data_IF_562923326785
#
_entry.id   IF_562923326785
#
_cell.length_a   1.000
_cell.length_b   1.000
_cell.length_c   1.000
_cell.angle_alpha   90.00
_cell.angle_beta   90.00
_cell.angle_gamma   90.00
#
_symmetry.space_group_name_H-M   'P 1'
#
loop_
_entity.id
_entity.type
_entity.pdbx_description
1 polymer ?
#
# COMPACT_ATOMS: atom_id res chain seq x y z
N UNK A 1 -10.87 -7.13 20.83
CA UNK A 1 -9.28 -7.76 20.47
C UNK A 1 -8.33 -7.13 19.66
N UNK A 2 -7.67 -6.97 19.22
CA UNK A 2 -7.11 -6.22 17.91
C UNK A 2 -6.81 -6.82 17.23
N UNK A 3 -7.14 -7.12 15.91
CA UNK A 3 -6.96 -8.18 14.93
C UNK A 3 -5.42 -8.43 15.12
N UNK A 4 -5.20 -9.79 15.01
CA UNK A 4 -4.07 -9.98 14.53
C UNK A 4 -3.65 -10.43 13.08
N UNK A 5 -3.00 -9.52 12.90
CA UNK A 5 -2.75 -9.67 11.09
C UNK A 5 -1.74 -10.60 10.27
N UNK A 6 -0.56 -10.51 11.17
CA UNK A 6 0.58 -10.69 10.47
C UNK A 6 1.34 -11.23 11.84
N UNK A 7 1.52 -12.42 11.76
CA UNK A 7 2.44 -13.18 13.30
C UNK A 7 2.08 -12.80 14.51
N UNK A 8 0.57 -12.84 14.63
CA UNK A 8 0.30 -12.43 16.06
C UNK A 8 0.35 -11.24 16.47
N UNK A 9 1.19 -9.96 15.41
CA UNK A 9 1.75 -9.04 15.95
C UNK A 9 0.40 -8.05 16.17
N UNK A 10 0.51 -7.21 16.52
CA UNK A 10 -0.50 -5.70 16.30
C UNK A 10 -0.09 -4.81 15.79
N UNK A 11 -0.37 -4.85 14.44
CA UNK A 11 0.21 -3.62 13.70
C UNK A 11 -0.61 -2.73 13.00
N UNK A 12 -0.16 -1.33 13.63
CA UNK A 12 -1.00 -0.42 13.46
C UNK A 12 -0.96 0.13 12.05
N UNK A 13 0.07 0.01 11.00
CA UNK A 13 -0.09 -0.01 9.79
C UNK A 13 0.63 -1.01 8.71
N UNK A 14 -0.21 -1.21 7.90
CA UNK A 14 0.05 -1.72 6.74
C UNK A 14 0.33 -1.30 5.55
N UNK A 15 1.87 -1.34 4.85
CA UNK A 15 2.00 -0.90 3.50
C UNK A 15 2.24 -1.94 2.75
N UNK A 16 1.36 -1.58 1.70
CA UNK A 16 1.44 -2.35 0.26
C UNK A 16 2.04 -2.10 -0.99
N UNK A 17 3.52 -2.19 -1.14
CA UNK A 17 4.50 -1.71 -1.83
C UNK A 17 4.46 -3.12 -2.99
N UNK A 18 5.49 -2.56 -4.08
CA UNK A 18 5.76 -3.26 -5.26
C UNK A 18 5.65 -2.90 -6.55
N UNK A 19 5.57 -3.40 -7.47
CA UNK A 19 5.67 -2.62 -8.90
C UNK A 19 4.22 -2.28 -9.46
N UNK A 20 4.25 -1.55 -10.76
CA UNK A 20 3.07 -1.45 -11.30
C UNK A 20 2.50 -2.53 -11.90
N UNK A 21 1.63 -2.43 -11.85
CA UNK A 21 -0.09 -3.59 -12.47
C UNK A 21 -0.20 -4.89 -11.96
N UNK A 22 0.84 -4.87 -10.81
CA UNK A 22 0.80 -6.08 -9.59
C UNK A 22 -0.40 -6.55 -8.77
N UNK A 23 -1.09 -5.46 -9.04
CA UNK A 23 -2.82 -6.10 -7.96
C UNK A 23 -2.35 -5.13 -6.56
N UNK A 24 -1.72 -4.18 -6.40
CA UNK A 24 -1.47 -3.79 -5.04
C UNK A 24 -2.83 -3.65 -4.47
N UNK A 25 -3.52 -2.66 -4.91
CA UNK A 25 -5.08 -1.77 -4.90
C UNK A 25 -5.75 -3.34 -4.53
N UNK A 26 -5.73 -3.92 -5.25
CA UNK A 26 -6.57 -5.25 -4.57
C UNK A 26 -6.16 -5.76 -3.98
N UNK A 27 -5.07 -6.21 -3.68
CA UNK A 27 -4.44 -6.85 -2.32
C UNK A 27 -4.86 -5.91 -0.56
N UNK A 28 -4.43 -4.62 -0.68
CA UNK A 28 -4.90 -3.51 -0.25
C UNK A 28 -6.05 -4.14 0.33
N UNK A 29 -7.55 -3.85 -0.48
CA UNK A 29 -8.20 -4.17 -0.45
C UNK A 29 -9.09 -5.25 -0.09
N UNK A 30 -8.68 -6.24 -0.13
CA UNK A 30 -8.77 -7.50 0.70
C UNK A 30 -8.46 -7.76 2.00
N UNK A 31 -6.58 -7.15 2.14
CA UNK A 31 -6.31 -7.37 3.44
C UNK A 31 -7.31 -6.35 4.26
N UNK A 32 -7.57 -5.47 4.10
CA UNK A 32 -8.35 -3.90 4.62
C UNK A 32 -9.67 -4.55 5.20
N UNK A 33 -10.13 -5.76 4.13
CA UNK A 33 -11.75 -6.15 4.36
C UNK A 33 -11.58 -7.10 5.35
N UNK A 34 -10.52 -8.10 5.08
CA UNK A 34 -10.33 -9.42 6.31
C UNK A 34 -10.28 -8.60 7.37
N UNK A 35 -9.29 -7.60 7.88
CA UNK A 35 -9.51 -7.15 9.14
C UNK A 35 -10.61 -6.58 9.68
N UNK A 36 -11.26 -6.32 8.92
CA UNK A 36 -12.92 -5.17 9.53
C UNK A 36 -13.57 -6.64 9.66
N UNK A 37 -13.40 -7.77 9.18
CA UNK A 37 -14.24 -8.99 9.20
C UNK A 37 -13.87 -9.40 10.11
N UNK A 38 -12.86 -9.66 10.46
CA UNK A 38 -11.63 -10.02 11.86
C UNK A 38 -12.50 -8.65 13.41
N UNK A 39 -13.20 -8.04 12.82
CA UNK A 39 -13.75 -6.78 14.16
C UNK A 39 -12.88 -5.59 14.16
N UNK A 40 -11.68 -5.40 13.45
CA UNK A 40 -10.92 -4.23 13.44
C UNK A 40 -11.49 -3.18 12.63
N UNK A 41 -10.83 -2.15 13.44
CA UNK A 41 -11.70 -0.99 12.58
C UNK A 41 -10.96 -0.17 12.09
N UNK A 42 -10.68 -0.34 10.59
CA UNK A 42 -9.94 -0.55 9.28
C UNK A 42 -10.21 0.29 8.25
N UNK A 43 -8.95 1.63 7.80
CA UNK A 43 -8.65 2.46 7.09
C UNK A 43 -8.24 1.72 6.18
N UNK A 44 -8.31 2.06 4.96
CA UNK A 44 -8.17 1.53 3.54
C UNK A 44 -7.81 2.99 2.65
N UNK A 45 -6.27 3.90 2.47
CA UNK A 45 -6.07 4.63 2.09
C UNK A 45 -5.16 4.42 0.93
N UNK A 46 -6.00 4.99 -0.61
CA UNK A 46 -5.14 4.85 -1.41
C UNK A 46 -4.23 6.35 -1.85
N UNK A 47 -3.14 6.26 -2.53
CA UNK A 47 -2.62 7.63 -3.05
C UNK A 47 -2.74 7.82 -4.99
N UNK A 48 -3.06 6.79 -5.06
CA UNK A 48 -3.73 6.75 -6.88
C UNK A 48 -4.54 7.58 -6.85
N UNK A 49 -4.42 8.83 -7.88
CA UNK A 49 -5.69 9.45 -8.32
C UNK A 49 -7.09 8.96 -9.09
N UNK A 50 -6.39 7.44 -9.48
CA UNK A 50 -7.79 6.49 -9.79
C UNK A 50 -8.47 5.96 -9.08
N UNK A 51 -9.70 5.87 -9.59
CA UNK A 51 -10.84 5.44 -8.37
C UNK A 51 -10.75 4.14 -7.74
N UNK A 52 -9.24 3.52 -8.52
CA UNK A 52 -9.92 1.96 -8.72
C UNK A 52 -9.96 0.91 -7.05
N UNK A 53 -9.49 1.84 -5.74
CA UNK A 53 -9.69 1.33 -4.63
C UNK A 53 -11.27 1.46 -4.39
N UNK A 54 -11.50 2.28 -4.51
CA UNK A 54 -13.30 2.94 -4.28
C UNK A 54 -14.05 2.04 -4.65
N UNK A 55 -14.39 1.51 -6.16
CA UNK A 55 -14.65 0.98 -7.13
C UNK A 55 -14.28 -0.94 -6.25
N UNK A 56 -13.05 -0.80 -6.35
CA UNK A 56 -13.30 -2.10 -5.73
C UNK A 56 -14.17 -2.58 -4.31
N UNK A 57 -14.21 -1.28 -3.59
CA UNK A 57 -14.91 -1.31 -2.55
C UNK A 57 -15.80 -0.72 -2.25
N UNK A 58 -16.41 -0.90 -3.85
CA UNK A 58 -18.38 -0.27 -3.43
C UNK A 58 -18.74 0.83 -3.40
N UNK A 59 -17.70 1.87 -3.70
CA UNK A 59 -17.79 3.08 -3.30
C UNK A 59 -17.51 3.97 -4.39
N UNK A 60 -18.44 5.24 -4.26
CA UNK A 60 -18.38 6.38 -5.43
C UNK A 60 -17.49 7.02 -5.16
N UNK A 61 -16.80 7.78 -6.38
CA UNK A 61 -15.82 8.38 -6.46
C UNK A 61 -15.73 9.98 -5.98
N UNK A 62 -16.65 10.39 -6.05
CA UNK A 62 -17.51 11.56 -5.44
C UNK A 62 -17.02 11.97 -3.91
N UNK A 63 -16.35 12.91 -3.28
CA UNK A 63 -16.15 12.94 -2.07
C UNK A 63 -15.06 11.78 -1.27
N UNK A 64 -14.43 11.03 -1.99
CA UNK A 64 -13.26 10.69 -1.33
C UNK A 64 -12.03 10.80 -0.82
N UNK A 65 -12.05 12.03 -0.32
CA UNK A 65 -10.86 12.52 0.23
C UNK A 65 -11.15 12.30 1.74
N UNK A 66 -12.46 12.32 2.48
CA UNK A 66 -12.60 11.78 3.89
C UNK A 66 -12.70 10.26 3.88
N UNK A 67 -12.51 9.78 4.84
CA UNK A 67 -12.75 8.17 4.95
C UNK A 67 -14.60 8.09 4.77
N UNK A 68 -14.68 7.00 3.79
CA UNK A 68 -16.05 6.57 3.52
C UNK A 68 -16.18 5.12 4.22
N UNK A 69 -17.25 5.13 5.02
CA UNK A 69 -17.45 3.04 5.15
C UNK A 69 -18.09 2.75 4.23
N UNK A 70 -17.77 1.47 4.08
CA UNK A 70 -17.87 0.26 3.31
C UNK A 70 -19.21 -0.41 4.11
N UNK A 71 -20.06 -0.87 3.47
CA UNK A 71 -20.89 -1.32 4.20
C UNK A 71 -21.18 -2.68 4.11
N UNK A 72 -20.58 -3.25 4.97
CA UNK A 72 -20.17 -5.21 5.25
C UNK A 72 -21.21 -5.98 5.76
N UNK A 73 -22.46 -4.98 5.75
CA UNK A 73 -23.47 -5.78 6.21
C UNK A 73 -23.92 -6.62 5.02
N UNK A 74 -23.70 -7.05 3.77
CA UNK A 74 -24.05 -7.66 2.92
C UNK A 74 -23.30 -8.92 2.86
N UNK A 75 -21.91 -8.63 3.53
CA UNK A 75 -21.02 -9.83 3.62
C UNK A 75 -21.33 -11.05 4.80
N UNK A 76 -22.46 -10.36 5.55
CA UNK A 76 -22.95 -11.09 6.79
C UNK A 76 -23.22 -12.79 6.52
N UNK A 77 -24.15 -12.43 5.46
CA UNK A 77 -24.82 -13.70 4.67
C UNK A 77 -23.49 -14.71 4.28
N UNK A 78 -22.46 -14.09 4.15
CA UNK A 78 -21.47 -15.20 3.50
C UNK A 78 -20.76 -15.66 4.24
N UNK A 79 -20.82 -15.75 5.22
CA UNK A 79 -20.26 -16.87 6.55
C UNK A 79 -20.37 -17.89 6.62
N UNK A 80 -21.62 -18.72 5.49
CA UNK A 80 -21.31 -19.96 4.74
C UNK A 80 -20.79 -20.52 4.50
N UNK A 81 -19.23 -21.11 5.05
CA UNK A 81 -18.56 -21.86 4.56
C UNK A 81 -18.63 -23.16 3.42
N UNK A 82 -19.60 -22.99 2.54
CA UNK A 82 -20.33 -24.10 2.17
C UNK A 82 -19.69 -23.56 0.29
N UNK A 83 -19.50 -22.44 0.20
CA UNK A 83 -19.47 -22.30 -1.41
C UNK A 83 -17.64 -22.34 -2.13
N UNK A 84 -16.77 -22.61 -1.00
CA UNK A 84 -15.36 -22.56 -0.73
C UNK A 84 -14.50 -23.68 -1.16
N UNK A 85 -15.82 -24.99 -1.02
CA UNK A 85 -15.43 -26.23 -1.60
C UNK A 85 -15.14 -26.67 -3.00
N UNK A 86 -15.54 -25.58 -3.72
CA UNK A 86 -15.07 -25.35 -5.04
C UNK A 86 -13.97 -24.89 -5.66
N UNK A 87 -13.23 -24.69 -4.84
CA UNK A 87 -11.39 -24.36 -5.03
C UNK A 87 -10.47 -25.25 -4.06
N UNK A 88 -10.96 -26.14 -3.36
CA UNK A 88 -10.20 -27.35 -3.14
C UNK A 88 -10.21 -28.65 -3.66
N UNK A 89 -11.28 -29.10 -4.96
CA UNK A 89 -11.48 -30.33 -5.19
C UNK A 89 -10.37 -30.64 -6.01
N UNK A 90 -9.06 -29.73 -6.58
CA UNK A 90 -8.38 -30.15 -7.16
C UNK A 90 -7.13 -31.47 -6.48
N UNK A 91 -7.13 -32.38 -6.74
CA UNK A 91 -5.87 -33.88 -6.15
C UNK A 91 -4.83 -33.84 -6.88
N UNK A 92 -4.27 -32.74 -6.99
CA UNK A 92 -2.93 -32.68 -7.21
C UNK A 92 -2.55 -31.65 -6.53
N UNK A 93 -2.71 -31.17 -5.43
CA UNK A 93 -1.91 -30.78 -4.39
C UNK A 93 -0.80 -31.34 -3.70
N UNK A 94 -1.06 -32.43 -4.17
CA UNK A 94 0.35 -33.38 -3.81
C UNK A 94 1.81 -33.09 -4.47
N UNK A 95 1.60 -32.62 -5.41
CA UNK A 95 3.11 -32.40 -6.35
C UNK A 95 4.03 -30.95 -6.34
N UNK A 96 3.33 -30.05 -5.66
CA UNK A 96 3.90 -29.02 -4.88
C UNK A 96 3.99 -29.41 -3.57
N UNK A 97 4.10 -30.15 -3.04
CA UNK A 97 4.22 -30.44 -1.55
C UNK A 97 5.46 -30.82 -1.20
N UNK A 98 6.08 -30.91 -2.22
CA UNK A 98 7.90 -31.47 -2.18
C UNK A 98 8.76 -30.45 -1.94
N UNK A 99 8.35 -28.95 -1.71
CA UNK A 99 8.99 -27.74 -1.68
C UNK A 99 8.54 -27.43 -0.10
N UNK A 100 8.92 -27.87 0.67
CA UNK A 100 8.63 -27.38 1.98
C UNK A 100 8.16 -26.42 2.41
N UNK A 101 7.25 -25.43 2.38
CA UNK A 101 6.80 -24.32 3.21
C UNK A 101 6.07 -24.23 2.63
N UNK A 102 5.21 -23.60 1.72
CA UNK A 102 4.31 -23.07 0.70
C UNK A 102 3.11 -24.23 1.14
N UNK A 103 3.51 -25.54 1.07
CA UNK A 103 2.32 -26.34 0.65
C UNK A 103 1.58 -26.86 1.93
N UNK A 104 2.36 -26.64 3.53
CA UNK A 104 1.99 -27.24 4.87
C UNK A 104 0.84 -27.04 5.42
N UNK A 105 -0.10 -25.77 4.41
CA UNK A 105 -1.88 -25.47 4.67
C UNK A 105 -2.72 -26.42 3.83
N UNK A 106 -1.96 -26.48 2.41
CA UNK A 106 -3.23 -27.94 2.19
C UNK A 106 -3.28 -29.14 2.27
N UNK A 107 -1.86 -29.39 2.93
CA UNK A 107 -1.83 -30.61 2.87
C UNK A 107 -2.02 -31.18 4.36
N UNK A 108 -2.12 -30.42 5.09
CA UNK A 108 -3.39 -30.33 6.78
C UNK A 108 -4.37 -30.22 6.73
N UNK A 109 -5.33 -30.09 5.52
CA UNK A 109 -6.47 -30.78 5.46
C UNK A 109 -7.38 -31.53 4.61
N UNK A 110 -6.03 -32.27 3.93
CA UNK A 110 -6.24 -33.44 3.31
C UNK A 110 -6.08 -35.18 4.12
N UNK A 111 -5.49 -34.83 5.21
CA UNK A 111 -5.65 -35.51 6.10
C UNK A 111 -7.18 -35.69 6.96
N UNK A 112 -7.87 -36.38 6.86
CA UNK A 112 -9.20 -36.68 7.54
C UNK A 112 -9.01 -37.37 8.75
N UNK A 113 -8.08 -37.04 9.78
CA UNK A 113 -7.54 -37.11 10.80
C UNK A 113 -7.84 -35.94 11.95
N UNK A 114 -9.15 -36.01 12.22
CA UNK A 114 -9.78 -35.25 13.04
C UNK A 114 -9.54 -35.21 14.28
N UNK A 115 -8.90 -34.43 14.85
CA UNK A 115 -8.95 -34.58 16.27
C UNK A 115 -8.89 -33.44 17.01
N UNK A 116 -8.71 -32.44 16.25
CA UNK A 116 -9.50 -30.70 16.81
C UNK A 116 -10.70 -30.78 16.90
N UNK A 117 -11.28 -30.55 18.00
CA UNK A 117 -12.62 -30.23 18.17
C UNK A 117 -12.67 -29.06 17.91
N UNK A 118 -13.89 -28.87 16.98
CA UNK A 118 -14.25 -27.72 16.40
C UNK A 118 -14.62 -26.85 17.55
N UNK A 119 -13.37 -25.83 17.48
CA UNK A 119 -13.27 -24.33 18.08
C UNK A 119 -14.23 -23.81 17.24
N UNK A 120 -15.62 -23.35 17.94
CA UNK A 120 -16.55 -22.56 17.00
C UNK A 120 -15.95 -21.24 16.78
N UNK A 121 -15.39 -20.92 15.38
CA UNK A 121 -15.34 -19.46 15.16
C UNK A 121 -16.44 -18.30 16.01
N UNK A 122 -15.29 -17.87 16.62
CA UNK A 122 -16.54 -16.88 16.62
C UNK A 122 -16.72 -16.13 16.04
N UNK A 123 -18.58 -15.76 15.99
CA UNK A 123 -19.47 -15.20 14.76
C UNK A 123 -18.45 -14.01 14.90
N UNK A 124 -18.66 -13.62 13.21
CA UNK A 124 -17.45 -12.46 12.94
C UNK A 124 -18.21 -11.41 13.62
N UNK A 125 -17.88 -10.53 14.11
CA UNK A 125 -18.12 -9.34 14.82
C UNK A 125 -17.96 -8.32 13.78
N UNK A 126 -18.70 -8.03 12.89
CA UNK A 126 -17.74 -6.76 11.82
C UNK A 126 -17.39 -5.60 12.77
N UNK A 127 -16.20 -5.65 12.33
CA UNK A 127 -15.83 -4.18 12.50
C UNK A 127 -15.86 -2.90 11.93
N UNK A 128 -15.47 -2.33 11.48
CA UNK A 128 -15.66 -1.32 10.31
C UNK A 128 -14.48 -0.98 9.70
N UNK A 129 -14.92 -0.88 7.77
CA UNK A 129 -14.06 -0.93 7.28
C UNK A 129 -14.73 0.73 6.73
N UNK A 130 -13.37 1.41 6.59
CA UNK A 130 -13.56 2.87 5.86
C UNK A 130 -12.40 2.75 4.92
N UNK A 131 -12.90 3.25 3.63
CA UNK A 131 -11.85 3.75 2.46
C UNK A 131 -11.87 5.36 1.72
N UNK A 132 -10.38 5.65 1.86
CA UNK A 132 -10.27 7.09 1.36
C UNK A 132 -9.16 7.12 0.35
N UNK A 133 -9.29 8.35 -0.82
CA UNK A 133 -8.37 8.75 -1.40
C UNK A 133 -7.99 9.67 -0.96
N UNK A 134 -6.51 9.97 -0.94
CA UNK A 134 -5.72 10.87 -1.07
C UNK A 134 -6.16 12.33 -1.46
N UNK A 135 -6.23 13.51 -1.23
CA UNK A 135 -6.33 14.84 -1.78
C UNK A 135 -4.59 15.54 -0.95
N UNK A 136 -3.79 15.33 -1.63
CA UNK A 136 -2.85 16.24 -1.27
C UNK A 136 -3.35 17.51 -0.76
N UNK A 137 -4.15 18.20 -1.82
CA UNK A 137 -4.25 19.89 -1.37
C UNK A 137 -5.16 19.95 -0.15
N UNK A 138 -6.01 19.16 -0.26
CA UNK A 138 -7.34 19.22 0.85
C UNK A 138 -6.40 18.84 2.45
N UNK A 139 -5.56 17.91 2.32
CA UNK A 139 -4.96 17.23 3.70
C UNK A 139 -3.71 18.67 3.72
N UNK A 140 -3.05 19.49 3.08
CA UNK A 140 -1.97 20.43 3.28
C UNK A 140 -2.79 21.71 3.82
N UNK A 141 -4.03 22.08 3.21
CA UNK A 141 -5.17 23.19 3.41
C UNK A 141 -5.57 22.68 4.92
N UNK A 142 -6.09 21.64 5.64
CA UNK A 142 -6.77 21.62 6.67
C UNK A 142 -5.49 21.11 7.89
N UNK A 143 -3.65 21.51 7.43
CA UNK A 143 -2.27 20.96 8.28
C UNK A 143 -2.51 22.67 8.27
N UNK A 144 -2.15 23.59 7.40
CA UNK A 144 -2.36 24.83 7.21
C UNK A 144 -3.41 25.78 8.53
N UNK A 145 -4.64 25.42 8.18
CA UNK A 145 -6.11 25.43 8.78
C UNK A 145 -5.73 25.58 10.44
N UNK A 146 -4.89 24.36 10.86
CA UNK A 146 -5.08 23.40 12.44
C UNK A 146 -3.74 24.35 12.56
N UNK A 147 -2.51 24.70 12.13
CA UNK A 147 -0.80 24.61 12.65
C UNK A 147 -0.32 26.34 12.33
N UNK A 148 -1.34 27.02 11.67
CA UNK A 148 -1.39 28.31 11.31
C UNK A 148 -1.46 29.34 12.69
N UNK A 149 -0.21 30.28 13.09
CA UNK A 149 -0.62 31.16 14.06
C UNK A 149 -1.81 32.19 14.84
N UNK A 150 -2.43 31.93 13.34
CA UNK A 150 -4.01 32.94 13.07
C UNK A 150 -5.06 32.34 12.07
N UNK A 151 -6.15 32.18 12.50
CA UNK A 151 -6.99 32.39 10.78
C UNK A 151 -6.35 32.84 9.96
N UNK A 152 -6.22 34.26 10.12
CA UNK A 152 -5.43 35.38 8.90
C UNK A 152 -4.00 34.49 8.78
N UNK A 153 -3.62 34.16 9.23
CA UNK A 153 -2.12 33.44 8.79
C UNK A 153 -2.42 32.61 8.10
N UNK A 154 -3.35 31.35 8.23
CA UNK A 154 -4.17 30.63 7.98
C UNK A 154 -4.56 30.90 6.03
N UNK A 155 -5.06 32.06 6.12
CA UNK A 155 -5.87 32.36 4.65
C UNK A 155 -4.74 33.50 3.82
N UNK A 156 -3.45 33.87 4.59
CA UNK A 156 -3.06 34.86 3.93
C UNK A 156 -1.89 33.64 3.65
N UNK A 157 -1.30 32.25 4.07
CA UNK A 157 -1.06 31.57 3.51
C UNK A 157 -1.54 30.76 2.18
N UNK A 158 -2.83 30.39 2.01
CA UNK A 158 -3.71 29.63 1.40
C UNK A 158 -3.79 30.66 -0.10
N UNK A 159 -3.60 31.92 0.10
CA UNK A 159 -4.14 32.96 -1.12
C UNK A 159 -2.73 32.78 -1.60
N UNK A 160 -1.70 32.54 -0.67
CA UNK A 160 -0.33 32.94 -1.20
C UNK A 160 -0.33 32.23 -2.74
N UNK A 161 0.66 32.99 -3.35
CA UNK A 161 0.85 32.22 -4.94
C UNK A 161 1.93 30.91 -5.11
N UNK A 162 2.22 31.32 -3.78
CA UNK A 162 3.49 29.88 -3.64
C UNK A 162 3.06 29.02 -3.05
N UNK A 163 2.34 29.25 -2.00
CA UNK A 163 1.32 27.96 -1.94
C UNK A 163 0.40 27.15 -2.43
N UNK A 164 -0.29 28.01 -3.55
CA UNK A 164 -1.34 27.75 -4.75
C UNK A 164 0.07 26.53 -5.76
N UNK A 165 0.88 27.20 -6.03
CA UNK A 165 1.42 26.41 -6.94
C UNK A 165 2.53 25.19 -6.26
N UNK A 166 3.11 25.09 -4.97
CA UNK A 166 3.18 24.13 -4.12
C UNK A 166 2.74 23.06 -3.81
N UNK A 167 1.21 23.32 -3.23
CA UNK A 167 0.23 22.58 -3.17
C UNK A 167 -0.19 21.39 -4.28
N UNK A 168 -0.39 22.18 -5.55
CA UNK A 168 -0.62 21.67 -6.80
C UNK A 168 0.34 20.74 -7.56
N UNK A 169 1.33 21.19 -7.70
CA UNK A 169 2.58 21.30 -8.70
C UNK A 169 3.79 20.80 -8.31
N UNK A 170 3.69 20.13 -6.97
CA UNK A 170 5.61 19.67 -6.49
C UNK A 170 5.02 18.22 -6.29
N UNK A 171 5.99 17.66 -6.97
CA UNK A 171 5.78 16.13 -6.82
C UNK A 171 6.87 16.01 -5.35
N UNK A 172 6.87 14.76 -4.89
CA UNK A 172 7.25 15.38 -3.13
C UNK A 172 6.45 15.83 -1.90
N UNK A 173 5.50 17.02 -2.53
CA UNK A 173 4.36 17.53 -1.53
C UNK A 173 3.33 16.49 -1.44
N UNK A 174 2.43 15.96 -2.77
CA UNK A 174 1.69 14.97 -2.69
C UNK A 174 2.28 13.54 -1.73
N UNK A 175 3.52 13.09 -1.63
CA UNK A 175 3.79 12.37 -0.98
C UNK A 175 4.13 12.90 1.25
N UNK A 176 4.45 13.75 1.02
CA UNK A 176 4.68 14.36 2.57
C UNK A 176 3.00 14.08 2.97
N UNK A 177 1.88 14.57 2.06
CA UNK A 177 1.18 15.04 2.57
C UNK A 177 -0.06 13.70 2.97
N UNK A 178 0.51 12.42 1.58
CA UNK A 178 0.15 11.25 2.46
C UNK A 178 0.66 10.78 3.74
N UNK A 179 1.63 10.72 3.99
CA UNK A 179 2.09 10.86 5.38
C UNK A 179 1.63 11.39 6.32
N UNK A 180 1.52 12.67 6.26
CA UNK A 180 0.83 13.39 6.70
C UNK A 180 -0.71 12.89 7.56
N UNK A 181 -1.34 12.37 6.49
CA UNK A 181 -2.51 11.86 6.57
C UNK A 181 -3.01 9.84 7.36
N UNK A 182 -1.58 9.83 7.14
CA UNK A 182 -1.21 8.07 7.06
C UNK A 182 -0.65 8.66 8.62
N UNK A 183 -0.32 9.40 9.30
CA UNK A 183 0.36 9.37 10.73
C UNK A 183 -0.91 10.01 11.76
N UNK A 184 -2.25 10.64 10.93
CA UNK A 184 -3.24 11.24 11.66
C UNK A 184 -4.19 9.90 11.78
N UNK A 185 -4.34 9.26 10.75
CA UNK A 185 -5.19 8.36 10.87
C UNK A 185 -4.45 6.97 12.02
N UNK A 186 -3.02 6.64 11.85
CA UNK A 186 -2.62 5.45 12.53
C UNK A 186 -2.81 6.26 14.36
N UNK A 187 -2.51 7.37 14.65
CA UNK A 187 -2.75 7.87 15.73
C UNK A 187 -4.11 8.29 16.27
N UNK A 188 -5.16 8.09 15.39
CA UNK A 188 -6.74 8.05 15.91
C UNK A 188 -7.22 7.33 16.58
N UNK A 189 -7.91 7.48 16.89
CA UNK A 189 -8.16 6.68 18.34
C UNK A 189 -9.78 5.43 17.45
N UNK A 190 -10.00 5.91 17.04
CA UNK A 190 -10.66 5.18 16.34
C UNK A 190 -10.58 4.44 14.95
N UNK A 191 -9.09 4.37 14.55
CA UNK A 191 -8.95 3.19 14.01
C UNK A 191 -7.76 2.81 14.38
N UNK A 192 -7.69 0.91 14.07
CA UNK A 192 -6.84 0.04 14.87
C UNK A 192 -5.82 -0.17 13.72
N UNK A 193 -6.01 -0.35 12.17
CA UNK A 193 -5.42 -0.55 11.22
C UNK A 193 -5.69 0.38 10.14
N UNK A 194 -4.37 0.96 9.69
CA UNK A 194 -4.29 1.49 8.26
C UNK A 194 -3.62 0.82 7.61
N UNK A 195 -4.59 0.51 6.33
CA UNK A 195 -3.66 0.03 5.10
C UNK A 195 -3.37 0.97 3.88
N UNK A 196 -2.36 0.97 3.78
CA UNK A 196 -2.01 1.93 2.19
C UNK A 196 -1.81 1.41 1.19
N UNK A 197 -2.11 1.35 0.09
CA UNK A 197 -2.07 1.45 -1.45
C UNK A 197 -1.13 2.50 -1.87
N UNK A 198 0.20 2.05 -2.65
CA UNK A 198 0.86 2.18 -2.78
C UNK A 198 1.20 2.84 -3.91
N UNK A 199 1.51 3.93 -4.37
CA UNK A 199 2.25 4.08 -6.34
C UNK A 199 3.07 2.91 -6.05
N UNK A 200 3.48 2.81 -7.71
CA UNK A 200 4.47 1.76 -8.34
C UNK A 200 5.95 1.71 -7.56
N UNK A 201 6.41 0.57 -7.55
CA UNK A 201 7.70 0.21 -6.82
C UNK A 201 8.82 1.91 -6.56
N UNK A 202 8.91 2.44 -8.09
CA UNK A 202 10.08 3.64 -8.13
C UNK A 202 9.61 4.90 -7.16
N UNK A 203 8.59 5.20 -7.41
CA UNK A 203 7.56 6.01 -6.53
C UNK A 203 7.49 6.08 -4.80
N UNK A 204 7.17 4.15 -5.03
CA UNK A 204 6.90 3.88 -3.40
C UNK A 204 8.28 4.56 -2.51
N UNK A 205 9.68 3.85 -3.39
CA UNK A 205 10.68 4.27 -2.16
C UNK A 205 10.95 6.03 -2.13
N UNK A 206 10.63 6.27 -3.52
CA UNK A 206 10.54 8.56 -3.40
C UNK A 206 9.50 9.03 -1.69
N UNK A 207 8.39 8.08 -2.20
CA UNK A 207 7.58 8.34 -1.14
C UNK A 207 7.93 8.00 0.22
N UNK A 208 8.77 6.77 0.94
CA UNK A 208 9.18 6.14 1.55
C UNK A 208 10.33 7.25 2.68
N UNK A 209 10.78 7.89 1.44
CA UNK A 209 11.59 9.06 2.10
C UNK A 209 11.88 10.46 2.35
N UNK A 210 10.11 10.55 1.47
CA UNK A 210 9.47 11.83 1.37
C UNK A 210 9.84 12.62 3.34
N UNK A 211 9.56 12.16 4.30
CA UNK A 211 9.58 12.61 5.54
C UNK A 211 11.29 13.14 5.34
N UNK A 212 12.19 12.25 5.12
CA UNK A 212 13.63 12.90 5.09
C UNK A 212 13.57 14.10 4.43
N UNK A 213 13.27 13.33 3.22
CA UNK A 213 14.04 15.32 2.22
C UNK A 213 13.20 16.34 2.68
N UNK A 214 11.57 16.47 3.58
CA UNK A 214 11.28 17.32 4.21
C UNK A 214 12.30 18.11 5.07
N UNK A 215 12.89 17.08 6.02
CA UNK A 215 13.35 17.67 7.39
C UNK A 215 15.07 17.80 6.55
N UNK A 216 15.32 17.56 5.32
CA UNK A 216 17.22 17.79 4.72
C UNK A 216 16.69 19.44 4.13
N UNK A 217 15.30 19.68 3.39
CA UNK A 217 14.64 20.64 3.23
C UNK A 217 14.84 22.15 4.46
N UNK A 218 13.76 21.61 5.73
CA UNK A 218 13.57 22.34 6.41
C UNK A 218 15.25 23.26 7.47
N UNK A 219 16.18 21.69 7.20
CA UNK A 219 17.08 22.19 7.89
C UNK A 219 18.48 22.95 6.85
N UNK A 220 17.93 23.16 5.59
CA UNK A 220 18.30 23.75 4.47
C UNK A 220 19.41 25.06 4.92
N UNK A 221 20.45 25.87 4.76
CA UNK A 221 20.07 26.98 4.60
C UNK A 221 19.59 27.98 4.14
N UNK A 222 18.76 27.15 2.87
CA UNK A 222 18.32 28.54 2.27
C UNK A 222 16.41 28.82 2.61
N UNK A 223 16.53 27.80 3.61
CA UNK A 223 14.92 27.66 4.41
C UNK A 223 15.09 28.79 5.52
N UNK A 224 16.56 28.71 5.95
CA UNK A 224 17.02 29.36 7.40
C UNK A 224 17.52 30.81 7.05
N UNK A 225 17.63 31.25 5.70
CA UNK A 225 17.99 31.94 5.31
C UNK A 225 16.43 33.04 5.03
N UNK A 226 16.14 32.47 4.31
CA UNK A 226 14.71 32.97 4.34
C UNK A 226 13.84 33.24 5.19
N UNK A 227 13.92 32.40 5.80
CA UNK A 227 12.56 32.25 7.60
C UNK A 227 13.00 33.26 8.33
N UNK A 228 14.19 34.12 8.53
CA UNK A 228 14.36 35.09 9.55
C UNK A 228 16.06 34.71 10.57
N UNK A 229 16.65 34.29 10.04
CA UNK A 229 18.37 34.12 10.16
C UNK A 229 18.59 35.67 9.95
N UNK A 230 17.61 36.79 9.53
CA UNK A 230 17.93 37.84 9.69
C UNK A 230 19.33 38.40 10.82
N UNK A 231 18.89 38.16 11.90
CA UNK A 231 19.53 38.22 13.38
C UNK A 231 21.20 38.22 13.46
N UNK A 232 21.56 37.84 12.25
CA UNK A 232 23.53 37.82 12.46
C UNK A 232 23.96 38.25 10.98
N UNK A 233 24.28 39.16 10.43
CA UNK A 233 24.90 39.11 9.41
C UNK A 233 24.72 38.38 8.01
N UNK A 234 24.01 39.17 6.99
CA UNK A 234 24.11 39.30 5.47
C UNK A 234 25.30 38.72 5.38
N UNK A 235 25.59 37.55 5.05
CA UNK A 235 26.81 37.13 3.55
C UNK A 235 26.34 37.67 2.56
N UNK A 236 27.50 37.77 1.64
CA UNK A 236 27.33 38.69 0.08
C UNK A 236 26.49 37.92 -1.10
N UNK A 237 26.75 36.29 -0.62
CA UNK A 237 25.59 34.80 -1.41
C UNK A 237 24.22 35.88 -1.06
N UNK A 238 23.93 36.20 0.11
CA UNK A 238 22.24 36.67 0.26
C UNK A 238 21.71 38.41 -0.26
N UNK A 239 22.90 39.03 -0.84
CA UNK A 239 22.94 40.19 -1.12
C UNK A 239 22.63 40.01 -2.90
N UNK A 240 23.64 38.86 -3.28
CA UNK A 240 23.43 38.72 -4.66
C UNK A 240 21.76 37.73 -4.97
N UNK A 241 21.55 36.93 -4.36
CA UNK A 241 20.47 36.34 -4.89
C UNK A 241 19.67 37.41 -4.69
N UNK A 242 19.76 37.97 -3.28
CA UNK A 242 17.97 39.44 -3.78
C UNK A 242 18.42 40.26 -4.84
N UNK A 243 19.90 40.38 -5.53
CA UNK A 243 19.79 41.45 -6.45
C UNK A 243 19.05 40.59 -7.68
N UNK A 244 19.77 39.36 -8.13
CA UNK A 244 19.27 38.11 -8.82
C UNK A 244 17.68 38.44 -8.90
N UNK A 245 16.95 38.42 -7.59
CA UNK A 245 15.25 38.17 -7.60
C UNK A 245 15.15 39.68 -7.54
N UNK A 246 15.45 40.04 -6.95
CA UNK A 246 14.72 41.85 -7.51
C UNK A 246 14.76 42.21 -9.16
N UNK A 247 16.31 41.66 -9.62
CA UNK A 247 16.17 42.10 -11.51
C UNK A 247 15.05 41.27 -12.10
N UNK A 248 14.40 40.13 -11.61
CA UNK A 248 13.82 39.06 -12.48
C UNK A 248 12.42 39.71 -11.93
N UNK A 249 11.99 39.84 -10.68
CA UNK A 249 10.71 40.84 -10.34
C UNK A 249 10.67 42.06 -11.48
N UNK A 250 11.87 42.84 -11.47
CA UNK A 250 11.44 43.90 -12.59
C UNK A 250 11.25 43.76 -13.76
N UNK A 251 12.25 42.65 -14.36
CA UNK A 251 12.04 41.90 -15.82
C UNK A 251 10.62 41.56 -16.05
N UNK A 252 10.12 40.55 -14.80
CA UNK A 252 8.66 39.95 -15.24
C UNK A 252 7.50 40.28 -14.50
N UNK A 253 7.74 41.66 -14.12
CA UNK A 253 6.64 42.09 -13.24
C UNK A 253 5.56 40.97 -12.54
N UNK A 254 6.70 40.21 -12.02
CA UNK A 254 5.94 39.06 -10.94
C UNK A 254 5.38 38.97 -9.82
N UNK A 255 6.74 40.17 -8.58
CA UNK A 255 6.79 40.35 -7.57
C UNK A 255 7.25 38.75 -6.88
N UNK A 256 7.60 38.20 -7.20
CA UNK A 256 8.58 36.87 -6.72
C UNK A 256 8.88 36.74 -5.72
N UNK A 257 9.51 37.71 -5.19
CA UNK A 257 10.29 38.01 -4.01
C UNK A 257 9.42 38.86 -2.70
N UNK A 258 8.40 39.04 -2.93
CA UNK A 258 7.56 39.42 -2.06
C UNK A 258 6.64 38.64 -1.67
N UNK A 259 6.40 37.61 -2.43
CA UNK A 259 5.32 36.39 -2.46
C UNK A 259 6.07 35.26 -1.44
N UNK A 260 7.17 35.13 -2.19
CA UNK A 260 8.15 34.23 -1.49
C UNK A 260 8.37 34.51 0.20
N UNK A 261 8.83 35.93 0.68
CA UNK A 261 9.05 36.41 1.84
C UNK A 261 7.96 36.45 2.78
N UNK A 262 6.39 36.82 1.82
CA UNK A 262 5.24 36.84 2.53
C UNK A 262 4.98 34.95 3.29
N UNK A 263 5.33 34.38 2.17
CA UNK A 263 4.94 32.28 2.51
C UNK A 263 6.01 32.24 3.35
N UNK A 264 7.01 32.77 3.46
CA UNK A 264 8.25 31.93 4.21
C UNK A 264 7.20 32.89 5.84
N UNK A 265 7.15 34.25 5.92
CA UNK A 265 6.82 34.60 7.18
C UNK A 265 6.19 34.04 7.92
N UNK A 266 4.84 34.15 7.20
CA UNK A 266 3.45 33.14 7.41
C UNK A 266 3.93 31.86 8.02
N UNK A 267 4.45 31.26 7.19
CA UNK A 267 4.84 29.85 7.62
C UNK A 267 6.15 29.42 8.89
N UNK A 268 6.65 30.65 8.75
CA UNK A 268 7.69 30.63 9.70
C UNK A 268 7.54 29.82 11.41
N UNK A 269 6.14 29.86 11.56
CA UNK A 269 5.93 29.18 12.86
C UNK A 269 5.13 27.62 12.82
N UNK A 270 4.82 26.74 11.54
CA UNK A 270 5.10 25.89 11.30
C UNK A 270 5.87 25.12 10.69
N UNK A 271 7.45 25.52 10.79
CA UNK A 271 8.12 24.69 10.17
C UNK A 271 8.65 23.57 11.37
N UNK A 272 8.94 23.88 12.53
CA UNK A 272 8.80 23.10 13.91
C UNK A 272 7.73 21.86 13.97
N UNK A 273 6.63 22.21 13.90
CA UNK A 273 5.30 21.10 13.38
C UNK A 273 5.94 20.18 12.87
N UNK A 274 5.78 21.02 11.37
CA UNK A 274 6.75 20.05 10.42
C UNK A 274 7.55 19.00 10.37
N UNK A 275 8.70 19.48 11.17
CA UNK A 275 9.77 18.71 11.18
C UNK A 275 9.88 17.66 12.60
N UNK A 276 8.71 17.93 13.15
CA UNK A 276 8.77 16.92 14.94
C UNK A 276 7.94 16.07 13.79
N UNK A 277 6.55 16.19 13.13
CA UNK A 277 5.47 15.10 12.34
C UNK A 277 6.33 14.06 11.03
N UNK A 278 7.15 14.97 10.57
CA UNK A 278 8.32 14.07 9.70
C UNK A 278 9.20 13.10 10.53
N UNK A 279 9.81 13.63 11.69
CA UNK A 279 10.25 12.54 12.31
C UNK A 279 9.59 11.51 12.91
N UNK A 280 8.01 12.04 13.12
CA UNK A 280 7.30 10.80 13.99
C UNK A 280 6.90 9.97 12.59
N UNK A 281 6.54 10.42 11.53
CA UNK A 281 6.27 9.95 10.30
C UNK A 281 7.40 8.62 10.32
N UNK A 282 8.71 9.11 9.85
CA UNK A 282 10.01 8.13 9.58
C UNK A 282 10.40 7.38 11.02
N UNK A 283 9.72 7.41 12.51
CA UNK A 283 9.94 6.69 13.42
C UNK A 283 8.46 5.38 12.96
N UNK A 284 7.60 5.71 12.68
CA UNK A 284 6.48 5.12 12.19
C UNK A 284 6.77 4.29 11.52
N UNK A 285 7.70 4.44 10.60
CA UNK A 285 7.87 3.60 9.14
C UNK A 285 8.71 2.40 9.39
N UNK A 286 8.93 2.42 10.34
CA UNK A 286 10.55 1.79 10.66
C UNK A 286 10.27 0.83 12.26
N UNK A 287 8.75 1.56 12.57
CA UNK A 287 8.57 1.07 14.28
C UNK A 287 8.08 -0.80 13.89
N UNK A 288 8.11 -1.20 15.01
CA UNK A 288 7.81 -2.94 14.92
C UNK A 288 6.27 -3.09 14.20
N UNK A 289 5.17 -2.09 14.75
CA UNK A 289 4.20 -1.44 14.21
C UNK A 289 3.62 -1.66 13.10
N UNK A 290 4.68 -1.14 12.44
CA UNK A 290 4.90 -1.23 10.70
C UNK A 290 4.83 -2.43 9.81
N UNK A 291 3.84 -2.84 9.11
CA UNK A 291 4.06 -4.26 8.17
C UNK A 291 4.33 -3.72 6.87
N UNK A 292 5.15 -4.40 6.12
CA UNK A 292 5.38 -3.98 4.64
C UNK A 292 4.96 -5.07 3.95
N UNK A 293 4.12 -5.11 3.07
CA UNK A 293 4.06 -6.65 2.39
C UNK A 293 4.46 -5.90 0.80
N UNK A 294 5.35 -6.47 -0.06
CA UNK A 294 5.59 -6.71 -1.62
C UNK A 294 4.85 -7.53 -2.17
N UNK A 295 4.13 -6.72 -3.25
CA UNK A 295 3.17 -7.91 -3.85
C UNK A 295 3.84 -7.51 -5.44
N UNK A 296 4.33 -8.69 -5.85
CA UNK A 296 4.42 -8.75 -7.54
C UNK A 296 3.75 -9.92 -8.02
N UNK A 297 3.96 -10.38 -9.41
CA UNK A 297 3.71 -11.42 -9.76
C UNK A 297 4.58 -12.46 -9.99
N UNK A 298 4.69 -13.91 -10.59
CA UNK A 298 5.57 -14.49 -11.31
C UNK A 298 6.09 -14.19 -12.69
N UNK A 299 5.85 -13.32 -13.64
CA UNK A 299 6.37 -13.12 -14.38
C UNK A 299 8.06 -12.59 -14.07
N UNK A 300 8.70 -12.82 -15.11
CA UNK A 300 10.59 -12.76 -14.64
C UNK A 300 10.92 -10.99 -14.50
N UNK A 301 10.32 -10.31 -15.38
CA UNK A 301 10.53 -8.75 -15.09
C UNK A 301 10.12 -8.43 -14.02
N UNK A 302 8.36 -8.77 -12.80
CA UNK A 302 8.31 -8.39 -12.28
C UNK A 302 8.94 -9.10 -11.10
N UNK A 303 9.32 -10.32 -11.34
CA UNK A 303 10.39 -10.91 -10.01
C UNK A 303 11.67 -10.13 -10.20
N UNK A 304 12.08 -9.60 -10.98
CA UNK A 304 13.03 -9.05 -11.27
C UNK A 304 13.30 -7.37 -10.24
N UNK A 305 11.86 -6.60 -10.98
CA UNK A 305 11.82 -5.65 -9.91
C UNK A 305 11.33 -6.21 -8.60
N UNK A 306 11.18 -6.56 -8.30
CA UNK A 306 10.58 -7.35 -6.51
C UNK A 306 11.87 -7.54 -5.63
N UNK A 307 13.01 -8.12 -6.68
CA UNK A 307 13.93 -8.28 -6.03
C UNK A 307 15.22 -7.29 -5.88
N UNK A 308 15.21 -6.11 -6.59
CA UNK A 308 15.57 -5.01 -6.41
C UNK A 308 15.07 -4.15 -5.37
N UNK A 309 13.71 -4.12 -5.32
CA UNK A 309 12.72 -3.22 -4.53
C UNK A 309 12.82 -3.85 -3.22
N UNK A 310 13.11 -5.28 -2.68
CA UNK A 310 12.94 -5.73 -1.55
C UNK A 310 14.46 -5.04 -1.21
N UNK A 311 15.70 -5.28 -2.24
CA UNK A 311 17.20 -4.87 -1.77
C UNK A 311 17.19 -3.64 -1.15
N UNK A 312 16.22 -2.76 -1.94
CA UNK A 312 16.48 -0.91 -1.65
C UNK A 312 15.42 -1.08 -0.27
N UNK A 313 14.43 -1.58 0.22
CA UNK A 313 13.12 -1.60 1.44
C UNK A 313 15.11 -1.71 2.66
N UNK A 314 15.31 -2.61 2.50
CA UNK A 314 16.60 -3.31 3.35
C UNK A 314 17.32 -2.15 3.62
N UNK A 315 18.18 -1.56 2.27
CA UNK A 315 19.15 -0.50 2.50
C UNK A 315 18.30 0.86 3.18
N UNK A 316 16.96 0.61 3.25
CA UNK A 316 16.07 2.08 4.21
C UNK A 316 16.00 1.39 5.03
N UNK A 317 16.36 0.25 5.60
CA UNK A 317 16.42 -0.14 6.99
C UNK A 317 14.96 -1.18 7.46
N UNK A 318 13.69 -0.97 6.04
CA UNK A 318 12.74 -1.66 6.32
C UNK A 318 12.35 -3.08 5.75
N UNK A 319 12.43 -4.15 6.83
CA UNK A 319 12.53 -5.58 6.64
C UNK A 319 10.67 -5.62 6.57
N UNK A 320 10.62 -6.47 4.48
CA UNK A 320 9.56 -7.11 4.46
C UNK A 320 8.80 -8.23 5.19
N UNK A 321 7.70 -8.17 5.25
CA UNK A 321 6.87 -8.94 6.63
C UNK A 321 6.65 -9.99 5.54
N UNK A 322 5.97 -10.28 4.17
CA UNK A 322 5.78 -10.91 3.58
C UNK A 322 5.69 -10.59 1.76
N UNK A 323 6.02 -11.66 0.84
CA UNK A 323 5.98 -11.27 -0.19
C UNK A 323 5.00 -12.10 -1.19
N UNK A 324 4.10 -10.82 -1.27
CA UNK A 324 2.69 -11.65 -1.80
C UNK A 324 3.02 -12.03 -4.02
N UNK A 325 2.92 -13.14 -4.13
CA UNK A 325 2.59 -13.42 -5.67
C UNK A 325 1.50 -13.55 -6.31
N UNK A 326 1.11 -12.52 -6.60
CA UNK A 326 -0.46 -12.31 -7.46
C UNK A 326 -0.03 -12.93 -8.40
N UNK A 327 -1.94 -13.14 -8.86
CA UNK A 327 -2.41 -13.94 -10.07
C UNK A 327 -1.40 -15.22 -10.45
N UNK A 328 -1.65 -16.19 -9.69
CA UNK A 328 -0.88 -17.45 -9.92
C UNK A 328 -1.54 -17.84 -10.73
N UNK A 329 -1.29 -19.16 -11.68
CA UNK A 329 -1.75 -20.13 -12.55
C UNK A 329 -2.39 -20.78 -11.48
N UNK A 330 -4.26 -21.19 -11.65
CA UNK A 330 -4.79 -22.06 -11.47
C UNK A 330 -4.00 -23.23 -11.43
N UNK A 331 -4.40 -23.97 -10.41
CA UNK A 331 -4.62 -26.09 -11.01
C UNK A 331 -4.78 -26.41 -11.77
N UNK A 332 -4.44 -26.93 -13.08
CA UNK A 332 -5.01 -28.15 -14.07
C UNK A 332 -4.85 -28.85 -14.23
N UNK A 333 -5.72 -29.79 -14.79
CA UNK A 333 -5.59 -31.20 -14.56
C UNK A 333 -3.91 -31.52 -15.96
N UNK A 334 -3.74 -32.62 -15.38
CA UNK A 334 -1.99 -32.97 -16.06
C UNK A 334 -2.46 -33.60 -17.57
N UNK A 335 -1.89 -33.72 -18.49
CA UNK A 335 -1.94 -34.14 -19.74
C UNK A 335 -2.23 -35.21 -19.73
N UNK A 336 -1.50 -35.96 -18.58
CA UNK A 336 -2.23 -37.83 -18.27
C UNK A 336 -3.28 -37.82 -17.86
N UNK A 337 -3.82 -37.16 -17.03
CA UNK A 337 -5.27 -37.12 -16.44
C UNK A 337 -6.59 -37.08 -17.48
N UNK A 338 -6.27 -35.75 -18.64
CA UNK A 338 -6.89 -35.15 -19.53
C UNK A 338 -6.51 -36.25 -20.54
N UNK A 339 -5.53 -37.00 -20.42
CA UNK A 339 -4.95 -38.20 -21.65
C UNK A 339 -6.52 -39.44 -21.53
N UNK A 340 -6.36 -39.81 -19.99
CA UNK A 340 -7.27 -40.50 -19.46
C UNK A 340 -8.81 -40.56 -19.73
N UNK A 341 -9.11 -39.15 -19.51
CA UNK A 341 -10.80 -38.98 -19.72
C UNK A 341 -11.23 -39.52 -20.74
N UNK A 342 -12.51 -39.89 -20.68
CA UNK A 342 -13.31 -40.09 -21.44
C UNK A 342 -13.78 -39.37 -22.39
N UNK A 343 -12.87 -38.75 -23.40
CA UNK A 343 -13.26 -37.45 -24.31
C UNK A 343 -13.50 -37.85 -26.02
N UNK A 344 -13.80 -37.02 -26.60
CA UNK A 344 -13.60 -37.33 -27.98
C UNK A 344 -12.57 -37.24 -28.64
N UNK A 345 -11.74 -37.77 -29.88
CA UNK A 345 -10.34 -38.06 -29.67
C UNK A 345 -9.97 -36.95 -30.07
N UNK A 346 -10.87 -35.82 -30.90
CA UNK A 346 -10.24 -34.35 -31.67
C UNK A 346 -9.70 -33.59 -30.00
N UNK A 347 -11.00 -33.67 -29.34
CA UNK A 347 -11.17 -32.68 -28.01
C UNK A 347 -9.98 -33.17 -26.93
N UNK A 348 -9.52 -34.20 -27.19
CA UNK A 348 -8.50 -34.79 -26.21
C UNK A 348 -7.07 -34.31 -26.30
N UNK A 349 -6.68 -35.01 -27.72
CA UNK A 349 -5.49 -34.25 -28.49
C UNK A 349 -5.52 -32.86 -28.13
N UNK A 350 -6.56 -31.83 -28.26
CA UNK A 350 -6.40 -29.97 -28.11
C UNK A 350 -5.95 -29.76 -26.61
N UNK A 351 -7.23 -30.43 -25.75
CA UNK A 351 -6.30 -30.05 -24.17
C UNK A 351 -5.45 -30.63 -23.48
N UNK A 352 -4.60 -32.14 -24.31
CA UNK A 352 -3.20 -32.61 -23.79
C UNK A 352 -2.65 -31.51 -23.98
N UNK A 353 -2.34 -30.81 -25.50
CA UNK A 353 -1.66 -30.05 -26.03
C UNK A 353 -1.76 -28.77 -24.80
N UNK A 354 -2.95 -28.47 -24.89
CA UNK A 354 -3.12 -27.35 -23.72
C UNK A 354 -2.52 -27.38 -22.49
N UNK A 355 -3.17 -28.62 -21.47
CA UNK A 355 -2.20 -29.15 -20.64
C UNK A 355 -0.80 -29.35 -20.37
N UNK A 356 -0.17 -29.26 -21.15
CA UNK A 356 1.15 -29.22 -21.47
C UNK A 356 1.66 -27.78 -21.24
N UNK A 357 1.25 -27.02 -22.76
CA UNK A 357 1.58 -25.74 -22.53
C UNK A 357 1.30 -25.23 -21.27
N UNK A 358 0.73 -25.47 -20.32
CA UNK A 358 -0.14 -24.89 -19.30
C UNK A 358 1.18 -25.50 -18.32
N UNK A 359 1.42 -26.76 -17.98
CA UNK A 359 2.62 -27.26 -17.05
C UNK A 359 3.59 -26.68 -17.37
N UNK A 360 3.92 -25.86 -18.31
CA UNK A 360 5.12 -24.95 -18.96
C UNK A 360 5.06 -23.82 -18.64
N UNK A 361 3.72 -22.90 -18.01
CA UNK A 361 4.25 -21.79 -17.85
C UNK A 361 3.92 -21.65 -16.32
N UNK A 362 3.34 -22.69 -15.61
CA UNK A 362 3.60 -23.21 -14.41
C UNK A 362 4.60 -23.49 -13.70
N UNK A 363 5.27 -24.13 -14.38
CA UNK A 363 7.14 -24.36 -14.00
C UNK A 363 8.02 -23.11 -13.70
N UNK A 364 7.59 -22.14 -15.08
CA UNK A 364 8.00 -20.88 -14.79
C UNK A 364 7.89 -19.90 -14.09
N UNK A 365 6.46 -20.31 -13.28
CA UNK A 365 5.83 -19.64 -11.95
C UNK A 365 6.83 -20.23 -10.85
N UNK A 366 6.73 -21.44 -11.17
CA UNK A 366 7.40 -22.01 -9.55
C UNK A 366 9.07 -21.76 -9.56
N UNK A 367 9.68 -21.91 -10.44
CA UNK A 367 10.99 -20.96 -10.78
C UNK A 367 10.87 -19.54 -10.02
N UNK A 368 10.16 -18.88 -10.53
CA UNK A 368 10.00 -17.56 -9.95
C UNK A 368 9.76 -17.06 -8.72
N UNK A 369 8.96 -18.00 -7.77
CA UNK A 369 9.12 -18.43 -6.63
C UNK A 369 10.17 -18.92 -5.60
N UNK A 370 10.52 -20.03 -6.46
CA UNK A 370 12.39 -20.64 -5.69
C UNK A 370 13.36 -18.93 -5.90
N UNK A 371 13.29 -18.43 -6.81
CA UNK A 371 14.19 -17.07 -6.94
C UNK A 371 14.08 -16.33 -5.69
N UNK A 372 12.52 -15.76 -5.87
CA UNK A 372 11.57 -15.15 -4.42
C UNK A 372 12.57 -15.69 -3.65
N UNK A 373 12.32 -16.93 -3.00
CA UNK A 373 12.61 -17.59 -1.84
C UNK A 373 13.95 -17.38 -1.57
N UNK A 374 14.87 -17.48 -2.32
CA UNK A 374 16.29 -17.57 -2.44
C UNK A 374 16.94 -16.52 -2.18
N UNK A 375 16.29 -15.11 -2.46
CA UNK A 375 16.87 -13.70 -1.92
C UNK A 375 15.99 -13.57 -0.98
N UNK A 376 15.27 -13.81 -0.38
CA UNK A 376 14.57 -13.84 1.01
C UNK A 376 15.18 -13.61 1.76
N UNK A 377 15.18 -13.40 3.05
CA UNK A 377 15.18 -13.83 4.39
C UNK A 377 14.87 -14.74 4.81
N UNK A 378 15.20 -15.59 5.69
CA UNK A 378 13.91 -16.91 5.96
C UNK A 378 12.86 -17.02 6.65
N UNK A 379 12.75 -15.64 7.28
CA UNK A 379 11.75 -14.82 8.11
C UNK A 379 11.02 -14.56 6.71
N UNK A 380 10.74 -14.18 6.35
CA UNK A 380 9.83 -13.33 4.82
C UNK A 380 9.15 -14.57 4.63
N UNK A 381 7.66 -14.22 4.99
CA UNK A 381 6.74 -14.99 4.36
C UNK A 381 6.37 -14.98 2.97
N UNK A 382 6.53 -15.96 2.16
CA UNK A 382 5.94 -16.02 0.75
C UNK A 382 5.04 -16.94 0.35
N UNK A 383 3.77 -15.62 0.12
CA UNK A 383 2.37 -16.07 -0.56
C UNK A 383 2.44 -16.34 -2.07
N UNK A 384 1.37 -16.93 -2.14
CA UNK A 384 1.24 -17.60 -3.83
C UNK A 384 -0.08 -17.31 -3.44
N UNK A 385 -1.33 -16.24 -4.62
CA UNK A 385 -2.30 -16.20 -4.66
C UNK A 385 -3.08 -16.68 -5.77
N UNK A 386 -3.92 -17.01 -6.26
CA UNK A 386 -4.43 -17.81 -7.79
C UNK A 386 -5.08 -16.51 -8.39
N UNK A 387 -4.81 -16.47 -9.65
CA UNK A 387 -5.75 -15.70 -10.61
C UNK A 387 -6.89 -16.16 -10.42
N UNK A 388 -8.26 -15.01 -10.36
CA UNK A 388 -9.45 -15.05 -10.40
C UNK A 388 -10.44 -15.29 -11.39
N UNK A 389 -9.29 -14.98 -12.87
CA UNK A 389 -9.70 -15.40 -14.00
C UNK A 389 -10.57 -14.17 -14.59
N UNK A 390 -10.89 -12.87 -13.34
CA UNK A 390 -11.32 -11.68 -13.52
C UNK A 390 -10.74 -10.86 -13.04
N UNK A 391 -11.42 -9.85 -13.20
CA UNK A 391 -10.60 -8.26 -12.19
C UNK A 391 -11.71 -8.96 -11.36
N UNK A 392 -11.46 -8.84 -10.14
CA UNK A 392 -11.77 -8.53 -8.78
C UNK A 392 -13.01 -7.34 -9.11
N UNK A 393 -14.58 -7.10 -9.07
CA UNK A 393 -15.08 -5.92 -9.25
C UNK A 393 -16.53 -6.00 -8.45
N UNK A 394 -16.36 -7.02 -6.75
CA UNK A 394 -17.13 -7.24 -5.88
C UNK A 394 -16.44 -7.56 -4.63
N UNK A 395 -17.63 -7.41 -3.50
CA UNK A 395 -16.72 -7.39 -2.13
C UNK A 395 -16.70 -8.55 -1.96
N UNK A 396 -17.31 -9.78 -2.51
CA UNK A 396 -16.79 -10.96 -2.36
C UNK A 396 -16.05 -11.69 -3.31
N UNK A 397 -15.40 -10.93 -4.28
CA UNK A 397 -13.97 -11.31 -5.03
C UNK A 397 -12.76 -10.68 -4.05
N UNK A 398 -12.90 -9.94 -3.20
CA UNK A 398 -12.15 -9.25 -2.22
C UNK A 398 -12.01 -10.49 -1.28
N UNK A 399 -12.73 -10.65 -0.51
CA UNK A 399 -13.16 -11.34 0.21
C UNK A 399 -13.06 -13.17 -0.13
N UNK A 400 -13.08 -13.03 -1.00
CA UNK A 400 -11.70 -14.89 -1.62
C UNK A 400 -10.30 -14.36 -1.64
N UNK A 401 -10.01 -13.55 -1.72
CA UNK A 401 -8.62 -13.22 -1.82
C UNK A 401 -7.85 -12.70 -0.88
N UNK A 402 -8.54 -12.52 0.05
CA UNK A 402 -8.42 -11.82 1.68
C UNK A 402 -8.08 -13.84 2.44
N UNK A 403 -9.05 -14.57 1.99
CA UNK A 403 -8.86 -16.05 2.61
C UNK A 403 -7.29 -16.77 2.31
N UNK A 404 -7.51 -16.34 1.09
CA UNK A 404 -6.01 -16.88 0.57
C UNK A 404 -4.61 -16.08 0.99
N UNK A 405 -5.02 -15.00 1.56
CA UNK A 405 -4.52 -14.28 2.31
C UNK A 405 -4.28 -14.57 3.86
N UNK A 406 -5.26 -15.52 4.45
CA UNK A 406 -5.21 -16.22 5.79
C UNK A 406 -4.28 -16.37 6.46
N UNK A 407 -2.98 -16.19 6.04
CA UNK A 407 -1.59 -16.95 6.10
C UNK A 407 -1.04 -15.15 7.01
N UNK A 408 -0.86 -14.09 6.61
CA UNK A 408 -0.69 -13.29 7.16
C UNK A 408 -1.01 -12.72 8.23
#
# INVERSE_FOLDING_TARGET
MKPSFIDGGTHRLLLCLGPGGVGKTTTASALGLRAALEGGAVDVMTIDPAPRLLDALGLKAEDAAEPREVELACLAAWSGAADLSGLSDSPDSADLANSSNVVELAAARADGRSGFGARRRPALSAGRLRALRLDPKRTFDAIVARHAPSPAAADAIMQNRIYRNLSQALAGVGDYMAMERLLELSEGPETDLVVLDTPPAREALDFLDAPRRLLDLLNSRAVTLLGGGMRRGLSVVDIAARAVLSAFDRLTGLHLLGDVQAFVRNFDGMFAGFAERAARVQKLLVAGDTAVVVVTTAEPERTAQAHEFIAALRTAGIEPRAVIVNRMLPAMPSAEQVARAALAPALKRKLVRAAREFAALRAREAAAIESLRASGPEEVKLLAVPDLGREPAELADLLRLGHSLAIL
#
